data_IF_716741546499
#
_entry.id   IF_716741546499
#
_cell.length_a   1.000
_cell.length_b   1.000
_cell.length_c   1.000
_cell.angle_alpha   90.00
_cell.angle_beta   90.00
_cell.angle_gamma   90.00
#
_symmetry.space_group_name_H-M   'P 1'
#
loop_
_entity.id
_entity.type
_entity.pdbx_description
1 polymer ?
#
# COMPACT_ATOMS: atom_id res chain seq x y z
N UNK A 1 17.44 1.97 -13.60
CA UNK A 1 15.94 1.02 -13.23
C UNK A 1 16.60 0.01 -11.89
N UNK A 2 15.66 0.54 -11.51
CA UNK A 2 15.56 -0.06 -9.45
C UNK A 2 15.20 -1.79 -10.30
N UNK A 3 15.91 -2.30 -9.79
CA UNK A 3 15.28 -4.21 -10.21
C UNK A 3 14.12 -4.04 -9.16
N UNK A 4 12.89 -4.66 -9.59
CA UNK A 4 11.86 -4.85 -9.07
C UNK A 4 11.74 -6.24 -8.35
N UNK A 5 12.05 -6.28 -7.71
CA UNK A 5 12.20 -7.81 -6.53
C UNK A 5 10.94 -8.55 -7.08
N UNK A 6 10.28 -9.70 -7.52
CA UNK A 6 9.06 -10.08 -7.63
C UNK A 6 8.71 -10.88 -6.36
N UNK A 7 9.19 -11.29 -5.89
CA UNK A 7 9.13 -11.33 -4.47
C UNK A 7 7.93 -10.48 -3.74
N UNK A 8 8.44 -9.04 -3.72
CA UNK A 8 7.71 -7.89 -2.80
C UNK A 8 6.50 -8.28 -3.74
N UNK A 9 5.90 -8.69 -4.86
CA UNK A 9 4.98 -8.18 -6.03
C UNK A 9 3.91 -9.54 -4.84
N UNK A 10 4.62 -10.68 -4.87
CA UNK A 10 3.82 -11.67 -4.05
C UNK A 10 3.53 -11.46 -2.54
N UNK A 11 3.91 -11.29 -1.79
CA UNK A 11 4.36 -10.53 -0.40
C UNK A 11 2.95 -9.13 -0.25
N UNK A 12 3.18 -7.84 -1.07
CA UNK A 12 2.30 -6.82 -1.02
C UNK A 12 0.90 -7.79 -1.60
N UNK A 13 1.14 -8.89 -2.14
CA UNK A 13 0.06 -9.23 -2.28
C UNK A 13 -1.39 -10.30 -1.28
N UNK A 14 -0.23 -10.12 -0.10
CA UNK A 14 -0.91 -11.27 0.83
C UNK A 14 -0.86 -10.14 1.79
N UNK A 15 0.10 -8.78 2.14
CA UNK A 15 -0.46 -8.05 2.80
C UNK A 15 -1.63 -7.03 2.72
N UNK A 16 -2.01 -6.99 1.51
CA UNK A 16 -3.19 -6.55 0.99
C UNK A 16 -4.63 -7.75 1.04
N UNK A 17 -4.30 -8.78 1.42
CA UNK A 17 -5.42 -9.63 1.99
C UNK A 17 -5.22 -9.69 3.82
N UNK A 18 -4.31 -9.38 4.47
CA UNK A 18 -4.03 -9.40 5.61
C UNK A 18 -3.35 -8.27 6.40
N UNK A 19 -4.77 -7.37 5.93
CA UNK A 19 -4.21 -5.75 6.61
C UNK A 19 -4.66 -6.32 8.11
N UNK A 20 -3.60 -5.41 8.61
CA UNK A 20 -4.16 -5.10 10.26
C UNK A 20 -4.77 -4.28 10.73
N UNK A 21 -5.44 -4.05 11.91
CA UNK A 21 -6.91 -3.66 11.81
C UNK A 21 -6.63 -2.43 11.82
N UNK A 22 -5.38 -1.95 12.53
CA UNK A 22 -4.97 -0.65 12.29
C UNK A 22 -4.64 0.14 10.87
N UNK A 23 -4.51 -0.89 10.01
CA UNK A 23 -4.79 -0.44 8.78
C UNK A 23 -5.42 -0.73 7.84
N UNK A 24 -6.29 -1.45 8.05
CA UNK A 24 -7.85 -1.14 7.91
C UNK A 24 -8.91 -0.10 8.39
N UNK A 25 -8.51 0.81 9.47
CA UNK A 25 -9.11 1.62 9.92
C UNK A 25 -8.99 2.43 9.34
N UNK A 26 -7.55 2.84 9.19
CA UNK A 26 -6.67 3.92 8.09
C UNK A 26 -7.48 4.47 6.94
N UNK A 27 -7.31 2.80 6.17
CA UNK A 27 -7.90 2.73 4.89
C UNK A 27 -9.36 3.37 4.67
N UNK A 28 -10.56 3.00 5.69
CA UNK A 28 -11.68 2.84 5.84
C UNK A 28 -12.03 4.17 5.76
N UNK A 29 -10.49 4.79 6.47
CA UNK A 29 -10.82 7.08 6.66
C UNK A 29 -10.59 7.33 5.19
N UNK A 30 -9.53 6.73 4.39
CA UNK A 30 -8.72 6.94 2.69
C UNK A 30 -9.38 7.22 1.91
N UNK A 31 -9.88 5.97 1.66
CA UNK A 31 -10.68 5.38 0.63
C UNK A 31 -12.13 5.95 0.04
N UNK A 32 -12.46 6.71 0.94
CA UNK A 32 -13.98 7.74 0.30
C UNK A 32 -13.28 9.06 0.07
N UNK A 33 -12.30 9.24 -0.41
CA UNK A 33 -11.68 9.81 -0.97
C UNK A 33 -11.66 11.79 -0.23
N UNK A 34 -11.94 11.46 1.05
CA UNK A 34 -11.61 12.48 1.99
C UNK A 34 -10.91 13.63 2.14
N UNK A 35 -9.94 13.31 0.76
CA UNK A 35 -8.76 14.31 0.95
C UNK A 35 -8.64 14.65 -0.67
N UNK A 36 -9.55 15.70 -1.26
CA UNK A 36 -9.46 16.33 -2.80
C UNK A 36 -7.90 16.08 -3.08
N UNK A 37 -7.85 15.53 -4.29
CA UNK A 37 -6.61 15.26 -4.67
C UNK A 37 -5.43 14.68 -4.45
N UNK A 38 -5.29 13.81 -3.46
CA UNK A 38 -4.81 13.19 -3.09
C UNK A 38 -4.50 11.68 -3.41
N UNK A 39 -3.99 10.83 -3.96
CA UNK A 39 -4.18 9.41 -4.25
C UNK A 39 -3.51 8.22 -3.55
N UNK A 40 -4.18 7.55 -2.51
CA UNK A 40 -3.18 6.45 -1.63
C UNK A 40 -3.33 5.45 -2.48
N UNK A 41 -2.34 4.76 -2.06
CA UNK A 41 -1.98 3.44 -2.57
C UNK A 41 -1.25 2.33 -1.46
N UNK A 42 -2.21 1.80 -1.66
CA UNK A 42 -1.73 0.16 -0.57
C UNK A 42 -0.66 -0.55 -1.28
N UNK A 43 0.77 -0.72 -0.19
CA UNK A 43 1.79 -1.38 -0.06
C UNK A 43 2.69 -1.59 -1.60
N UNK A 44 2.65 0.09 -1.84
CA UNK A 44 3.64 0.10 -3.43
C UNK A 44 5.00 -0.57 -3.04
N UNK A 45 5.50 -1.78 -3.64
CA UNK A 45 6.91 -2.00 -3.77
C UNK A 45 7.23 -0.87 -4.29
N UNK A 46 8.62 -0.28 -3.75
CA UNK A 46 10.22 0.49 -3.81
C UNK A 46 10.88 -0.21 -3.69
N UNK A 47 11.97 -0.01 -4.20
CA UNK A 47 13.34 -1.25 -4.37
C UNK A 47 12.87 -2.39 -3.44
N UNK A 48 13.91 -2.63 -2.62
CA UNK A 48 13.55 -3.48 -1.31
C UNK A 48 12.85 -4.01 -0.16
N UNK A 49 11.71 -2.85 -0.36
CA UNK A 49 10.69 -2.58 1.02
C UNK A 49 9.41 -2.37 0.18
N UNK A 50 8.51 -2.43 1.14
CA UNK A 50 7.21 -2.58 1.21
C UNK A 50 6.68 -1.76 1.64
N UNK A 51 6.40 -0.59 1.11
CA UNK A 51 5.84 0.95 1.81
C UNK A 51 4.23 1.39 1.75
N UNK A 52 3.39 1.56 2.73
CA UNK A 52 2.69 2.18 2.88
C UNK A 52 2.36 3.58 2.00
N UNK A 53 1.97 3.70 0.69
CA UNK A 53 2.14 5.28 0.09
C UNK A 53 1.60 5.61 -0.01
N UNK A 54 1.45 6.48 0.56
CA UNK A 54 0.74 8.14 0.17
C UNK A 54 1.39 8.86 -0.07
N UNK A 55 1.08 9.11 -1.60
CA UNK A 55 1.42 10.30 -2.64
C UNK A 55 1.56 11.55 -2.12
#
# INVERSE_FOLDING_TARGET
MLRYNSNLKDKARELRKNLTDSESALWSRWQNKQLPGIQFYRQKPSGEYLVVAVD
#
